data_IF_419641682383
#
_entry.id   IF_419641682383
#
_cell.length_a   1.000
_cell.length_b   1.000
_cell.length_c   1.000
_cell.angle_alpha   90.00
_cell.angle_beta   90.00
_cell.angle_gamma   90.00
#
_symmetry.space_group_name_H-M   'P 1'
#
loop_
_entity.id
_entity.type
_entity.pdbx_description
1 polymer ?
#
# COMPACT_ATOMS: atom_id res chain seq x y z
N UNK A 1 -7.96 -15.66 4.65
CA UNK A 1 -7.04 -14.21 3.88
C UNK A 1 -6.30 -14.50 2.92
N UNK A 2 -6.35 -14.08 1.64
CA UNK A 2 -5.74 -14.24 0.75
C UNK A 2 -5.05 -13.09 0.33
N UNK A 3 -3.70 -13.40 -0.57
CA UNK A 3 -2.63 -11.89 -0.94
C UNK A 3 -3.30 -11.78 -2.68
N UNK A 4 -3.73 -10.55 -2.90
CA UNK A 4 -3.83 -10.53 -4.21
C UNK A 4 -2.58 -10.53 -5.24
N UNK A 5 -1.43 -9.40 -4.66
CA UNK A 5 -0.42 -9.30 -4.90
C UNK A 5 0.68 -9.65 -3.88
N UNK A 6 2.68 -9.95 -4.10
CA UNK A 6 3.20 -9.34 -3.45
C UNK A 6 4.43 -8.99 -4.18
N UNK A 7 4.88 -7.80 -3.63
CA UNK A 7 6.13 -6.84 -5.05
C UNK A 7 6.85 -6.48 -3.60
N UNK A 8 8.34 -6.08 -4.13
CA UNK A 8 9.55 -5.26 -3.80
C UNK A 8 9.65 -3.86 -3.77
N UNK A 9 9.36 -3.37 -2.54
CA UNK A 9 9.27 -1.85 -2.35
C UNK A 9 9.96 -1.35 -1.01
N UNK A 10 10.40 -0.04 -1.24
CA UNK A 10 10.71 0.68 -0.41
C UNK A 10 9.57 1.09 0.19
N UNK A 11 8.93 1.20 1.55
CA UNK A 11 8.22 1.85 2.14
C UNK A 11 8.27 3.11 2.92
N UNK A 12 7.65 4.40 2.51
CA UNK A 12 7.97 6.13 2.82
C UNK A 12 6.93 6.74 3.43
N UNK A 13 6.79 7.40 4.59
CA UNK A 13 5.98 8.11 5.02
C UNK A 13 6.53 9.52 4.43
N UNK A 14 5.44 10.26 3.68
CA UNK A 14 5.53 11.86 3.64
C UNK A 14 5.54 12.48 4.98
N UNK A 15 6.80 13.64 5.74
CA UNK A 15 6.79 14.06 6.63
C UNK A 15 6.39 15.71 6.57
N UNK A 16 5.16 15.88 6.79
CA UNK A 16 4.91 17.44 6.61
C UNK A 16 5.33 18.33 7.31
N UNK A 17 6.30 18.01 8.29
CA UNK A 17 7.14 19.38 8.77
C UNK A 17 7.94 19.49 8.15
N UNK A 18 9.34 18.52 7.78
CA UNK A 18 10.40 18.35 6.68
C UNK A 18 10.12 18.54 5.22
N UNK A 19 8.62 18.47 5.27
CA UNK A 19 8.27 18.25 3.65
C UNK A 19 9.08 17.37 2.97
N UNK A 20 9.37 16.41 3.00
CA UNK A 20 10.04 14.94 2.09
C UNK A 20 9.90 13.83 2.92
N UNK A 21 9.64 12.96 2.12
CA UNK A 21 10.04 11.57 2.15
C UNK A 21 10.66 10.56 3.19
N UNK A 22 9.86 10.26 4.34
CA UNK A 22 11.23 9.59 4.95
C UNK A 22 10.70 7.77 5.04
N UNK A 23 11.64 7.07 5.53
CA UNK A 23 11.58 5.77 5.21
C UNK A 23 10.15 4.96 6.76
N UNK A 24 9.73 4.23 6.24
CA UNK A 24 8.73 3.84 7.47
C UNK A 24 9.50 3.12 8.23
N UNK A 25 9.43 3.26 9.51
CA UNK A 25 9.46 2.00 10.42
C UNK A 25 11.26 2.31 11.10
N UNK A 26 12.52 3.28 10.33
CA UNK A 26 13.13 3.40 10.81
C UNK A 26 13.47 4.26 10.04
N UNK A 27 15.25 5.19 10.77
CA UNK A 27 15.72 6.26 9.97
C UNK A 27 16.41 5.36 8.35
N UNK A 28 16.72 3.94 8.61
CA UNK A 28 17.30 3.34 7.38
C UNK A 28 16.24 3.19 6.23
N UNK A 29 16.69 3.39 5.21
CA UNK A 29 16.27 2.75 4.25
C UNK A 29 15.90 1.20 3.40
N UNK A 30 14.86 0.55 4.30
CA UNK A 30 14.59 -1.06 4.03
C UNK A 30 13.78 -1.39 2.61
N UNK A 31 14.22 -2.29 2.15
CA UNK A 31 13.65 -3.20 1.28
C UNK A 31 12.18 -3.98 2.02
N UNK A 32 10.97 -3.90 1.77
CA UNK A 32 10.04 -4.47 2.38
C UNK A 32 9.07 -5.62 1.58
N UNK A 33 8.96 -6.48 1.24
CA UNK A 33 7.66 -7.48 1.07
C UNK A 33 6.43 -6.68 1.26
N UNK A 34 5.81 -6.17 0.34
CA UNK A 34 4.09 -5.32 0.27
C UNK A 34 2.76 -6.24 -0.50
N UNK A 35 2.43 -6.52 0.58
CA UNK A 35 0.95 -7.07 0.17
C UNK A 35 -0.41 -6.57 0.18
N UNK A 36 -1.16 -6.86 -0.74
CA UNK A 36 -2.37 -6.67 -0.45
C UNK A 36 -3.41 -7.53 -0.22
N UNK A 37 -3.69 -7.98 0.87
CA UNK A 37 -4.21 -8.84 1.72
C UNK A 37 -6.05 -8.41 1.46
N UNK A 38 -6.51 -9.18 0.52
CA UNK A 38 -8.37 -9.63 1.21
C UNK A 38 -9.09 -10.56 2.11
N UNK A 39 -9.40 -10.03 3.34
CA UNK A 39 -10.58 -10.81 3.85
C UNK A 39 -11.95 -10.80 3.52
N UNK A 40 -12.08 -12.04 2.97
CA UNK A 40 -13.12 -12.46 1.92
C UNK A 40 -14.66 -12.60 3.50
N UNK A 41 -13.79 -13.14 4.22
CA UNK A 41 -14.94 -13.18 5.50
C UNK A 41 -16.11 -11.40 5.96
N UNK A 42 -14.48 -10.52 6.01
CA UNK A 42 -15.30 -9.09 6.25
C UNK A 42 -15.50 -8.20 5.03
N UNK A 43 -15.21 -8.73 4.31
CA UNK A 43 -15.06 -8.47 2.73
C UNK A 43 -13.94 -7.23 2.95
N UNK A 44 -12.54 -7.19 3.79
CA UNK A 44 -11.88 -6.16 3.72
C UNK A 44 -10.66 -6.58 2.94
N UNK A 45 -9.73 -5.21 2.56
CA UNK A 45 -8.77 -5.36 2.24
C UNK A 45 -7.68 -4.45 3.23
N UNK A 46 -6.80 -5.00 3.07
CA UNK A 46 -5.06 -3.94 3.49
C UNK A 46 -4.02 -4.42 2.92
N UNK A 47 -3.15 -3.10 2.63
CA UNK A 47 -1.87 -2.96 2.40
C UNK A 47 -0.88 -3.64 3.65
N UNK A 48 -0.42 -4.15 3.29
CA UNK A 48 0.54 -4.83 4.64
C UNK A 48 1.71 -4.81 4.44
N UNK A 49 2.83 -4.24 4.75
CA UNK A 49 4.47 -4.36 4.14
C UNK A 49 5.19 -4.92 4.93
N UNK A 50 6.02 -5.93 5.58
CA UNK A 50 7.18 -6.41 5.96
C UNK A 50 8.49 -6.38 5.28
N UNK A 51 9.24 -5.73 6.20
CA UNK A 51 10.68 -5.56 6.33
C UNK A 51 11.31 -7.41 5.89
N UNK A 52 11.97 -7.38 4.68
CA UNK A 52 12.76 -8.10 4.48
C UNK A 52 14.00 -8.46 5.15
N UNK A 53 14.52 -7.85 6.13
CA UNK A 53 15.09 -8.14 7.60
C UNK A 53 14.75 -9.36 8.53
N UNK A 54 15.56 -9.86 9.32
CA UNK A 54 15.07 -10.90 9.87
C UNK A 54 14.10 -10.74 11.08
N UNK A 55 14.14 -9.63 11.45
CA UNK A 55 13.19 -9.33 12.06
C UNK A 55 11.36 -9.11 11.62
N UNK A 56 11.16 -9.23 10.48
CA UNK A 56 10.31 -9.12 9.57
C UNK A 56 9.52 -8.27 9.99
N UNK A 57 9.94 -7.00 10.42
CA UNK A 57 9.20 -5.86 11.39
C UNK A 57 7.99 -5.60 10.50
N UNK A 58 6.25 -5.13 10.84
CA UNK A 58 5.67 -4.60 9.79
C UNK A 58 5.78 -3.27 10.15
N UNK A 59 6.12 -2.42 8.63
CA UNK A 59 6.10 -0.97 8.94
C UNK A 59 5.05 -0.56 7.93
N UNK A 60 4.23 -1.38 7.52
CA UNK A 60 2.87 -0.60 6.54
C UNK A 60 1.65 -1.31 6.58
N UNK A 61 0.69 -1.09 7.58
CA UNK A 61 -0.66 -1.77 8.05
C UNK A 61 -1.82 -0.69 7.81
N UNK A 62 -1.93 -0.60 6.66
CA UNK A 62 -3.16 0.14 6.02
C UNK A 62 -4.49 -0.26 5.71
N UNK A 63 -5.71 0.29 5.87
CA UNK A 63 -7.02 -0.66 5.27
C UNK A 63 -6.79 0.15 3.97
N UNK A 64 -7.31 -0.38 2.89
CA UNK A 64 -7.79 0.37 1.90
C UNK A 64 -9.54 0.53 1.96
N UNK A 65 -9.61 1.74 1.59
CA UNK A 65 -11.14 2.22 1.87
C UNK A 65 -12.19 2.89 0.58
N UNK A 66 -13.24 2.46 0.65
CA UNK A 66 -13.77 3.80 -0.52
C UNK A 66 -13.73 5.20 -0.49
N UNK A 67 -13.05 5.52 -1.87
CA UNK A 67 -13.15 7.03 -1.65
C UNK A 67 -11.25 7.19 -1.84
N UNK A 68 -10.36 6.02 -1.02
CA UNK A 68 -8.95 6.25 -1.23
C UNK A 68 -8.17 6.72 -2.63
N UNK A 69 -7.32 8.07 -2.49
CA UNK A 69 -6.81 8.67 -3.64
C UNK A 69 -5.45 8.16 -4.02
N UNK A 70 -5.85 6.90 -4.71
CA UNK A 70 -4.35 5.99 -4.85
C UNK A 70 -3.70 6.87 -6.46
N UNK A 71 -2.78 7.23 -6.15
CA UNK A 71 -1.79 8.18 -7.69
C UNK A 71 -0.27 7.14 -7.64
N UNK A 72 -0.70 7.07 -8.58
CA UNK A 72 0.73 6.82 -9.60
C UNK A 72 1.62 7.90 -9.71
N UNK A 73 2.46 8.69 -9.03
CA UNK A 73 3.45 9.54 -9.14
C UNK A 73 4.17 9.67 -9.59
N UNK A 74 4.86 8.47 -10.24
CA UNK A 74 5.84 8.19 -11.25
C UNK A 74 5.16 6.43 -11.70
N UNK A 75 6.65 5.99 -12.72
CA UNK A 75 5.86 5.14 -13.07
C UNK A 75 6.59 3.69 -12.07
N UNK A 76 7.43 4.50 -11.00
CA UNK A 76 8.18 3.35 -9.69
C UNK A 76 7.71 4.53 -8.44
N UNK A 77 6.90 5.16 -8.22
CA UNK A 77 6.53 5.68 -6.99
C UNK A 77 5.18 5.99 -6.61
N UNK A 78 4.81 5.23 -6.04
CA UNK A 78 2.95 5.37 -6.08
C UNK A 78 2.83 5.67 -4.48
N UNK A 79 2.11 6.18 -4.29
CA UNK A 79 1.59 6.93 -3.18
C UNK A 79 -0.72 7.16 -2.65
N UNK A 80 -0.61 7.31 -1.16
CA UNK A 80 -1.98 7.40 -0.99
C UNK A 80 -2.04 8.13 0.60
N UNK A 81 -3.06 8.91 0.73
CA UNK A 81 -3.86 9.71 2.08
C UNK A 81 -4.90 8.51 2.95
N UNK A 82 -4.43 8.21 4.12
CA UNK A 82 -4.95 7.77 4.62
C UNK A 82 -5.60 8.98 5.82
N UNK A 83 -5.64 8.63 7.11
CA UNK A 83 -6.49 10.04 8.25
C UNK A 83 -4.95 10.34 8.85
N UNK A 84 -4.48 9.29 8.67
CA UNK A 84 -3.01 9.98 9.66
C UNK A 84 -1.93 10.23 9.39
N UNK A 85 -1.70 9.71 7.85
CA UNK A 85 -0.51 9.91 7.14
C UNK A 85 -0.68 9.81 5.19
N UNK A 86 0.36 10.21 4.53
CA UNK A 86 0.42 9.75 3.35
C UNK A 86 1.64 8.81 3.06
N UNK A 87 0.96 7.40 2.79
CA UNK A 87 1.96 6.48 2.35
C UNK A 87 2.44 6.60 0.78
N UNK A 88 3.72 6.28 0.76
CA UNK A 88 4.42 5.92 -0.52
C UNK A 88 5.25 5.07 -0.54
N UNK A 89 4.87 4.65 -1.91
CA UNK A 89 6.11 3.25 -2.45
C UNK A 89 7.01 3.30 -3.16
N UNK A 90 8.20 3.37 -2.81
CA UNK A 90 9.27 2.96 -4.13
C UNK A 90 9.63 1.70 -4.94
N UNK A 91 9.40 1.47 -5.87
CA UNK A 91 9.62 0.26 -5.99
C UNK A 91 10.72 0.03 -7.38
N UNK A 92 11.48 -1.54 -6.65
CA UNK A 92 12.57 -1.47 -7.33
C UNK A 92 12.86 -1.57 -8.74
N UNK A 93 11.59 -1.59 -9.39
CA UNK A 93 11.09 -1.73 -10.87
C UNK A 93 9.66 -1.70 -11.38
N UNK A 94 9.22 -1.60 -13.00
CA UNK A 94 8.20 -1.33 -13.23
C UNK A 94 7.16 -1.95 -13.36
N UNK A 95 7.47 -3.30 -13.62
CA UNK A 95 6.65 -4.69 -13.22
C UNK A 95 6.07 -5.03 -11.83
N UNK A 96 6.81 -4.72 -10.62
CA UNK A 96 6.34 -4.85 -9.68
C UNK A 96 5.70 -3.45 -9.34
N UNK A 97 5.72 -2.25 -9.39
CA UNK A 97 4.28 -1.12 -9.64
C UNK A 97 3.40 -1.00 -10.25
N UNK A 98 3.38 -2.13 -11.36
CA UNK A 98 2.01 -2.05 -12.66
C UNK A 98 1.46 -3.27 -12.19
N UNK A 99 1.82 -4.21 -11.38
CA UNK A 99 1.37 -5.24 -10.99
C UNK A 99 0.49 -4.92 -9.06
N UNK A 100 1.27 -3.81 -8.18
CA UNK A 100 0.62 -3.30 -7.21
C UNK A 100 -0.32 -2.35 -7.63
N UNK A 101 -0.34 -1.56 -9.18
CA UNK A 101 -1.24 -0.88 -9.06
C UNK A 101 -2.57 -1.18 -9.83
N UNK A 102 -2.44 -2.70 -10.40
CA UNK A 102 -3.39 -3.26 -11.18
C UNK A 102 -4.54 -3.89 -9.77
N UNK A 103 -3.66 -4.14 -8.99
CA UNK A 103 -4.21 -5.43 -7.87
C UNK A 103 -4.97 -4.07 -6.63
N UNK A 104 -4.70 -2.63 -6.30
CA UNK A 104 -4.70 -1.83 -5.77
C UNK A 104 -5.96 -1.00 -6.27
N UNK A 105 -6.09 -1.34 -8.07
CA UNK A 105 -7.64 -0.52 -8.98
C UNK A 105 -8.38 -1.85 -8.56
N UNK A 106 -7.75 -2.41 -8.64
CA UNK A 106 -9.27 -4.31 -8.64
C UNK A 106 -9.43 -4.13 -6.80
N UNK A 107 -8.95 -3.83 -6.09
CA UNK A 107 -9.50 -3.91 -4.71
C UNK A 107 -10.30 -2.45 -4.47
N UNK A 108 -10.18 -1.40 -4.87
CA UNK A 108 -10.87 -0.40 -4.44
C UNK A 108 -12.24 -0.39 -5.65
N UNK A 109 -12.18 -1.37 -6.63
CA UNK A 109 -13.56 -1.15 -7.84
C UNK A 109 -14.58 -1.79 -6.89
N UNK A 110 -13.57 -3.48 -6.35
CA UNK A 110 -14.69 -4.35 -5.50
C UNK A 110 -15.38 -3.90 -4.35
N UNK A 111 -14.44 -2.89 -3.41
CA UNK A 111 -15.41 -2.10 -2.38
C UNK A 111 -16.22 -0.97 -2.62
N UNK A 112 -15.92 -0.66 -4.07
CA UNK A 112 -17.12 0.60 -4.71
C UNK A 112 -18.23 -0.06 -4.80
N UNK A 113 -18.45 -1.36 -5.31
CA UNK A 113 -19.41 -2.22 -6.13
C UNK A 113 -20.13 -2.17 -5.12
N UNK A 114 -19.51 -3.29 -3.83
CA UNK A 114 -20.54 -4.15 -2.58
C UNK A 114 -21.22 -2.99 -2.39
N UNK A 115 -21.41 -1.60 -1.71
CA UNK A 115 -22.16 -0.69 -1.40
C UNK A 115 -23.01 -0.33 -2.06
N UNK A 116 -23.45 0.22 -3.53
CA UNK A 116 -24.16 -0.10 -4.45
C UNK A 116 -25.34 -0.89 -4.59
N UNK A 117 -25.20 -2.29 -4.21
CA UNK A 117 -26.05 -3.28 -4.48
C UNK A 117 -26.81 -3.78 -3.10
N UNK A 118 -26.51 -2.67 -2.18
CA UNK A 118 -26.97 -2.99 -0.47
C UNK A 118 -28.15 -1.81 -0.50
N UNK A 119 -29.05 -1.58 -1.13
CA UNK A 119 -30.21 -0.52 -1.19
C UNK A 119 -31.17 -1.68 -1.17
#
# INVERSE_FOLDING_TARGET
LSSLCAVRATVLLYDDSSKRWVPAGSDATHVSRVQIYHNATTNTFRVVGRKLQADQQVVLNCPIVKGMKYNQATATFHQWRDPKQVWGLNFGNKEDAALFANSMTHALELISSYREGGA
#
